data_IF_293712050984
#
_entry.id   IF_293712050984
#
_cell.length_a   1.000
_cell.length_b   1.000
_cell.length_c   1.000
_cell.angle_alpha   90.00
_cell.angle_beta   90.00
_cell.angle_gamma   90.00
#
_symmetry.space_group_name_H-M   'P 1'
#
loop_
_entity.id
_entity.type
_entity.pdbx_description
1 polymer ?
#
# COMPACT_ATOMS: atom_id res chain seq x y z
N UNK A 1 92.63 -37.40 -33.99
CA UNK A 1 92.40 -36.29 -34.44
C UNK A 1 90.81 -36.32 -34.20
N UNK A 2 90.93 -35.65 -33.07
CA UNK A 2 89.61 -34.56 -32.05
C UNK A 2 89.05 -33.50 -33.06
N UNK A 3 87.72 -33.57 -33.65
CA UNK A 3 87.24 -32.50 -34.14
C UNK A 3 86.97 -31.54 -33.06
N UNK A 4 87.52 -30.36 -32.81
CA UNK A 4 86.58 -29.31 -32.17
C UNK A 4 85.46 -28.75 -32.27
N UNK A 5 84.60 -29.54 -31.04
CA UNK A 5 82.79 -28.47 -31.84
C UNK A 5 83.15 -27.45 -31.56
N UNK A 6 83.04 -26.59 -32.18
CA UNK A 6 83.13 -25.03 -32.00
C UNK A 6 81.98 -24.64 -31.05
N UNK A 7 82.11 -24.20 -29.74
CA UNK A 7 80.96 -24.05 -29.14
C UNK A 7 80.35 -22.66 -29.21
N UNK A 8 80.59 -21.99 -29.97
CA UNK A 8 79.93 -20.75 -30.40
C UNK A 8 78.56 -21.19 -31.66
N UNK A 9 78.81 -22.25 -32.48
CA UNK A 9 77.92 -22.14 -32.86
C UNK A 9 76.22 -23.21 -32.15
N UNK A 10 76.80 -24.04 -31.50
CA UNK A 10 75.67 -24.54 -30.38
C UNK A 10 75.20 -23.48 -29.83
N UNK A 11 76.05 -22.81 -28.90
CA UNK A 11 75.14 -22.00 -28.43
C UNK A 11 74.22 -20.63 -29.46
N UNK A 12 74.84 -20.58 -30.30
CA UNK A 12 73.85 -19.40 -31.06
C UNK A 12 72.71 -20.39 -31.68
N UNK A 13 73.03 -21.76 -31.90
CA UNK A 13 71.27 -22.35 -32.46
C UNK A 13 70.49 -22.60 -30.86
N UNK A 14 70.86 -22.65 -30.11
CA UNK A 14 70.39 -22.57 -28.80
C UNK A 14 69.60 -21.66 -28.41
N UNK A 15 70.22 -20.21 -28.53
CA UNK A 15 69.33 -19.31 -28.52
C UNK A 15 68.77 -18.93 -29.45
N UNK A 16 68.62 -19.59 -30.90
CA UNK A 16 67.23 -19.62 -31.59
C UNK A 16 66.29 -19.89 -31.30
N UNK A 17 66.74 -21.59 -31.06
CA UNK A 17 65.90 -22.57 -30.67
C UNK A 17 64.86 -21.48 -29.21
N UNK A 18 65.54 -21.29 -28.41
CA UNK A 18 64.94 -20.79 -26.85
C UNK A 18 63.94 -19.02 -27.41
N UNK A 19 64.59 -18.47 -28.79
CA UNK A 19 63.73 -17.45 -29.22
C UNK A 19 62.43 -17.53 -30.18
N UNK A 20 62.66 -18.84 -30.74
CA UNK A 20 61.28 -19.85 -31.39
C UNK A 20 60.29 -20.07 -30.47
N UNK A 21 60.85 -20.50 -29.35
CA UNK A 21 59.76 -21.14 -28.46
C UNK A 21 59.32 -19.72 -27.62
N UNK A 22 59.87 -19.24 -27.29
CA UNK A 22 59.66 -17.85 -26.41
C UNK A 22 58.45 -17.02 -27.35
N UNK A 23 58.67 -16.95 -28.65
CA UNK A 23 57.96 -16.42 -29.89
C UNK A 23 56.24 -17.32 -30.21
N UNK A 24 56.42 -18.60 -30.13
CA UNK A 24 55.68 -18.86 -30.22
C UNK A 24 54.49 -19.07 -28.57
N UNK A 25 55.57 -19.31 -27.51
CA UNK A 25 54.46 -19.47 -26.28
C UNK A 25 53.92 -17.68 -26.02
N UNK A 26 54.94 -16.29 -26.49
CA UNK A 26 54.07 -15.21 -26.47
C UNK A 26 52.52 -15.04 -27.66
N UNK A 27 52.78 -15.99 -28.59
CA UNK A 27 51.59 -16.12 -30.03
C UNK A 27 50.55 -16.91 -29.23
N UNK A 28 50.88 -18.27 -28.52
CA UNK A 28 49.64 -18.88 -27.96
C UNK A 28 49.31 -18.46 -26.39
N UNK A 29 50.13 -17.10 -25.60
CA UNK A 29 49.27 -16.50 -25.11
C UNK A 29 48.42 -15.46 -25.63
N UNK A 30 48.75 -14.80 -26.35
CA UNK A 30 47.64 -13.52 -27.04
C UNK A 30 46.48 -13.63 -27.88
N UNK A 31 46.81 -15.33 -28.71
CA UNK A 31 45.86 -15.83 -29.41
C UNK A 31 44.57 -15.84 -28.07
N UNK A 32 44.86 -16.51 -26.74
CA UNK A 32 44.29 -16.90 -25.80
C UNK A 32 43.83 -15.80 -25.15
N UNK A 33 44.54 -14.65 -25.36
CA UNK A 33 43.50 -13.29 -24.62
C UNK A 33 42.93 -13.09 -25.48
N UNK A 34 42.79 -12.61 -26.86
CA UNK A 34 41.51 -11.93 -27.64
C UNK A 34 40.73 -13.09 -27.53
N UNK A 35 40.99 -14.38 -28.20
CA UNK A 35 39.79 -15.41 -27.48
C UNK A 35 38.91 -15.44 -26.63
N UNK A 36 39.71 -15.18 -25.33
CA UNK A 36 38.73 -15.25 -23.96
C UNK A 36 37.70 -14.02 -24.21
N UNK A 37 38.33 -12.95 -24.55
CA UNK A 37 37.72 -11.70 -24.71
C UNK A 37 36.91 -11.24 -25.31
N UNK A 38 36.60 -11.61 -26.39
CA UNK A 38 35.82 -12.30 -27.55
C UNK A 38 34.50 -13.03 -27.01
N UNK A 39 34.71 -14.36 -26.39
CA UNK A 39 33.62 -15.24 -26.21
C UNK A 39 33.43 -15.04 -24.69
N UNK A 40 33.83 -13.94 -23.83
CA UNK A 40 33.33 -13.62 -22.79
C UNK A 40 32.14 -12.32 -22.74
N UNK A 41 32.41 -11.83 -24.22
CA UNK A 41 31.54 -10.93 -24.31
C UNK A 41 30.19 -11.15 -24.97
N UNK A 42 30.13 -12.52 -25.87
CA UNK A 42 28.99 -13.50 -26.36
C UNK A 42 28.24 -13.83 -25.55
N UNK A 43 28.57 -14.31 -24.19
CA UNK A 43 28.68 -15.09 -22.91
C UNK A 43 27.56 -13.95 -22.38
N UNK A 44 28.10 -12.43 -22.05
CA UNK A 44 27.94 -11.69 -21.02
C UNK A 44 26.45 -11.16 -21.91
N UNK A 45 26.51 -10.65 -23.47
CA UNK A 45 25.85 -10.16 -24.30
C UNK A 45 24.22 -11.61 -23.94
N UNK A 46 24.66 -12.46 -24.12
CA UNK A 46 23.24 -13.76 -23.89
C UNK A 46 22.56 -13.77 -22.50
N UNK A 47 23.67 -13.14 -21.67
CA UNK A 47 22.69 -13.54 -20.16
C UNK A 47 22.35 -11.94 -19.67
N UNK A 48 22.44 -11.16 -20.44
CA UNK A 48 21.92 -9.51 -20.46
C UNK A 48 20.74 -9.72 -21.35
N UNK A 49 20.73 -10.43 -22.57
CA UNK A 49 19.57 -10.60 -23.27
C UNK A 49 18.59 -11.45 -22.46
N UNK A 50 19.17 -12.69 -21.93
CA UNK A 50 18.00 -13.32 -21.02
C UNK A 50 17.82 -12.64 -20.02
N UNK A 51 18.56 -11.82 -18.79
CA UNK A 51 17.87 -10.83 -18.12
C UNK A 51 17.09 -10.12 -18.35
N UNK A 52 17.11 -9.41 -19.94
CA UNK A 52 16.05 -7.91 -20.25
C UNK A 52 14.81 -9.30 -20.74
N UNK A 53 14.93 -10.39 -21.16
CA UNK A 53 13.70 -10.94 -21.50
C UNK A 53 12.73 -11.44 -20.26
N UNK A 54 13.48 -11.87 -19.33
CA UNK A 54 12.94 -12.16 -17.90
C UNK A 54 12.48 -10.90 -17.25
N UNK A 55 12.95 -10.21 -17.59
CA UNK A 55 12.22 -8.35 -16.66
C UNK A 55 10.92 -7.83 -17.24
N UNK A 56 11.30 -8.23 -18.72
CA UNK A 56 9.97 -8.06 -19.45
C UNK A 56 8.76 -8.58 -19.47
N UNK A 57 8.86 -9.87 -19.59
CA UNK A 57 7.97 -11.53 -18.55
C UNK A 57 7.49 -10.72 -17.27
N UNK A 58 8.24 -10.68 -16.55
CA UNK A 58 7.96 -10.19 -15.34
C UNK A 58 7.04 -9.04 -14.91
N UNK A 59 7.47 -7.99 -16.03
CA UNK A 59 7.34 -6.72 -16.32
C UNK A 59 5.67 -6.64 -16.52
N UNK A 60 5.27 -7.67 -17.36
CA UNK A 60 3.78 -8.27 -18.24
C UNK A 60 3.29 -8.83 -17.14
N UNK A 61 3.68 -9.78 -16.64
CA UNK A 61 2.78 -10.45 -15.33
C UNK A 61 2.39 -9.84 -13.79
N UNK A 62 3.69 -8.06 -14.12
CA UNK A 62 2.92 -7.45 -12.93
C UNK A 62 2.21 -6.36 -13.44
N UNK A 63 0.91 -6.44 -14.55
CA UNK A 63 0.35 -5.26 -15.15
C UNK A 63 -0.92 -5.61 -13.67
N UNK A 64 -0.95 -6.51 -13.46
CA UNK A 64 -2.50 -6.53 -12.60
C UNK A 64 -2.48 -7.45 -11.36
N UNK A 65 -0.85 -7.37 -10.94
CA UNK A 65 -0.61 -8.24 -9.51
C UNK A 65 -1.80 -8.37 -8.27
N UNK A 66 -2.39 -6.82 -8.27
CA UNK A 66 -2.79 -6.17 -6.69
C UNK A 66 -4.68 -7.35 -7.25
N UNK A 67 -5.18 -7.36 -8.11
CA UNK A 67 -6.15 -7.63 -8.88
C UNK A 67 -5.86 -9.50 -8.63
N UNK A 68 -4.74 -10.08 -8.74
CA UNK A 68 -4.89 -11.39 -8.82
C UNK A 68 -4.37 -11.62 -7.61
N UNK A 69 -3.60 -11.20 -6.66
CA UNK A 69 -3.84 -11.25 -4.95
C UNK A 69 -4.75 -11.33 -4.82
N UNK A 70 -6.10 -10.63 -4.58
CA UNK A 70 -6.95 -10.80 -4.51
C UNK A 70 -8.04 -11.57 -4.83
N UNK A 71 -8.13 -11.47 -5.71
CA UNK A 71 -8.96 -12.59 -6.65
C UNK A 71 -8.23 -13.98 -6.12
N UNK A 72 -6.76 -14.46 -5.77
CA UNK A 72 -6.58 -15.64 -5.42
C UNK A 72 -7.28 -15.79 -3.69
N UNK A 73 -6.73 -14.74 -3.29
CA UNK A 73 -7.47 -14.75 -1.28
C UNK A 73 -9.00 -14.71 -1.44
N UNK A 74 -9.85 -14.55 -2.57
CA UNK A 74 -10.99 -14.73 -2.48
C UNK A 74 -11.58 -15.86 -2.94
N UNK A 75 -10.72 -16.44 -3.98
CA UNK A 75 -10.92 -17.74 -4.41
C UNK A 75 -10.94 -18.82 -3.10
N UNK A 76 -9.73 -18.95 -2.85
CA UNK A 76 -9.50 -20.00 -1.15
C UNK A 76 -10.35 -19.85 -0.05
N UNK A 77 -10.40 -18.65 0.44
CA UNK A 77 -11.52 -18.16 1.92
C UNK A 77 -12.72 -17.40 1.00
N UNK A 78 -13.17 -17.78 0.22
CA UNK A 78 -14.29 -17.41 -0.68
C UNK A 78 -15.88 -17.07 0.47
N UNK A 79 -15.65 -17.92 1.66
CA UNK A 79 -17.22 -17.65 2.81
C UNK A 79 -16.85 -17.01 3.34
N UNK A 80 -15.08 -16.81 4.09
CA UNK A 80 -15.17 -15.53 5.05
C UNK A 80 -14.89 -14.42 4.45
N UNK A 81 -14.64 -14.35 2.90
CA UNK A 81 -15.04 -12.82 1.83
C UNK A 81 -16.37 -12.59 1.65
N UNK A 82 -16.89 -13.53 1.65
CA UNK A 82 -18.39 -13.36 1.22
C UNK A 82 -19.27 -12.79 2.16
N UNK A 83 -19.41 -13.27 3.52
CA UNK A 83 -19.47 -13.04 4.89
C UNK A 83 -19.42 -11.81 5.21
N UNK A 84 -17.75 -11.17 4.86
CA UNK A 84 -17.11 -10.27 5.35
C UNK A 84 -17.75 -9.13 4.51
N UNK A 85 -17.94 -9.20 3.08
CA UNK A 85 -18.87 -8.47 2.24
C UNK A 85 -19.89 -7.80 2.72
N UNK A 86 -20.71 -8.50 2.83
CA UNK A 86 -22.22 -8.89 3.62
C UNK A 86 -22.36 -7.97 4.55
N UNK A 87 -20.73 -8.33 5.47
CA UNK A 87 -20.70 -7.17 6.96
C UNK A 87 -20.46 -5.83 6.45
N UNK A 88 -19.31 -5.66 5.62
CA UNK A 88 -18.88 -4.21 5.26
C UNK A 88 -20.46 -3.25 4.55
N UNK A 89 -20.70 -4.26 3.98
CA UNK A 89 -22.42 -3.48 2.93
C UNK A 89 -22.96 -3.03 4.00
N UNK A 90 -23.48 -3.99 4.85
CA UNK A 90 -24.15 -3.54 6.38
C UNK A 90 -23.60 -2.80 7.33
N UNK A 91 -22.61 -2.83 7.51
CA UNK A 91 -21.87 -1.63 8.53
C UNK A 91 -21.67 -0.48 7.86
N UNK A 92 -21.85 -0.17 6.13
CA UNK A 92 -21.70 1.05 5.16
C UNK A 92 -23.15 1.74 5.49
N UNK A 93 -24.35 0.82 5.71
CA UNK A 93 -25.56 1.19 5.14
C UNK A 93 -26.23 1.88 7.27
N UNK A 94 -25.31 1.19 7.61
CA UNK A 94 -26.04 1.38 9.17
C UNK A 94 -25.95 3.25 9.75
N UNK A 95 -24.55 3.68 9.23
CA UNK A 95 -24.83 4.93 9.39
C UNK A 95 -25.87 5.77 9.28
N UNK A 96 -25.85 5.74 7.46
CA UNK A 96 -27.07 7.03 7.43
C UNK A 96 -27.93 6.32 7.30
N UNK A 97 -28.95 5.15 7.80
CA UNK A 97 -30.25 5.00 8.45
C UNK A 97 -30.05 5.37 9.54
N UNK A 98 -29.17 5.06 10.74
CA UNK A 98 -28.97 5.71 12.01
C UNK A 98 -29.34 7.25 12.01
N UNK A 99 -28.69 8.13 11.29
CA UNK A 99 -28.49 9.64 10.78
C UNK A 99 -30.20 9.59 10.56
N UNK A 100 -30.77 8.85 9.76
CA UNK A 100 -32.16 9.41 10.03
C UNK A 100 -33.22 9.37 10.65
N UNK A 101 -33.06 8.41 11.48
CA UNK A 101 -33.62 8.44 12.93
C UNK A 101 -33.16 8.81 13.55
N UNK A 102 -32.03 9.84 14.00
CA UNK A 102 -31.78 10.67 14.87
C UNK A 102 -31.91 11.93 14.69
N UNK A 103 -32.20 12.95 13.39
CA UNK A 103 -32.79 13.63 12.64
C UNK A 103 -34.19 13.70 13.21
N UNK A 104 -35.20 12.63 12.65
CA UNK A 104 -36.71 12.31 12.89
C UNK A 104 -36.34 12.64 14.75
N UNK A 105 -35.79 11.81 15.71
CA UNK A 105 -35.94 12.20 16.91
C UNK A 105 -35.78 13.45 17.22
N UNK A 106 -34.48 14.34 16.88
CA UNK A 106 -34.21 15.52 17.08
C UNK A 106 -35.50 16.91 16.52
N UNK A 107 -36.19 16.59 15.70
CA UNK A 107 -37.24 17.18 15.22
C UNK A 107 -38.59 17.08 15.99
N UNK A 108 -38.32 15.69 16.44
CA UNK A 108 -39.72 15.73 17.53
C UNK A 108 -39.26 16.10 18.61
N UNK A 109 -38.64 16.30 19.08
CA UNK A 109 -37.98 16.88 20.10
C UNK A 109 -37.80 18.53 20.06
N UNK A 110 -37.46 18.85 18.92
CA UNK A 110 -37.95 20.83 18.80
C UNK A 110 -39.27 21.07 18.99
N UNK A 111 -40.25 19.92 18.67
CA UNK A 111 -41.47 20.32 17.89
C UNK A 111 -41.81 20.33 19.31
N UNK A 112 -41.41 19.69 20.58
CA UNK A 112 -42.15 20.00 21.85
C UNK A 112 -42.42 21.43 22.56
N UNK A 113 -43.05 21.71 22.87
CA UNK A 113 -42.76 23.11 24.27
C UNK A 113 -42.35 22.48 25.28
N UNK A 114 -41.96 23.26 26.03
CA UNK A 114 -41.19 22.97 27.46
C UNK A 114 -42.47 23.33 28.15
N UNK A 115 -43.18 24.19 27.95
CA UNK A 115 -44.85 24.50 29.09
C UNK A 115 -45.72 23.41 29.02
N UNK A 116 -45.77 22.58 27.84
CA UNK A 116 -46.94 21.78 27.42
C UNK A 116 -46.60 20.19 27.63
N UNK A 117 -47.50 19.66 28.63
CA UNK A 117 -47.14 18.48 29.01
C UNK A 117 -47.32 17.16 27.83
N UNK A 118 -46.16 16.51 27.56
CA UNK A 118 -46.17 15.84 26.23
C UNK A 118 -47.33 14.78 25.86
N UNK A 119 -47.70 14.83 24.81
CA UNK A 119 -49.18 13.99 24.75
C UNK A 119 -48.47 12.51 24.72
N UNK A 120 -49.52 11.32 25.19
CA UNK A 120 -49.20 10.30 25.01
C UNK A 120 -48.91 9.75 23.75
N UNK A 121 -48.95 10.07 22.59
CA UNK A 121 -48.77 9.52 21.52
C UNK A 121 -47.51 10.53 20.71
N UNK A 122 -46.67 11.26 21.46
CA UNK A 122 -45.73 11.79 20.74
C UNK A 122 -44.50 10.96 22.02
N UNK A 123 -44.90 10.78 22.93
CA UNK A 123 -44.33 9.75 23.66
C UNK A 123 -43.46 8.61 23.50
N UNK A 124 -44.39 7.80 23.12
CA UNK A 124 -44.86 6.91 21.90
C UNK A 124 -43.52 6.69 20.76
N UNK A 125 -44.17 8.00 20.27
CA UNK A 125 -43.02 8.31 18.91
C UNK A 125 -41.62 8.59 19.17
N UNK A 126 -41.61 8.84 20.61
CA UNK A 126 -39.98 9.23 21.03
C UNK A 126 -39.54 7.89 21.26
N UNK A 127 -40.19 7.20 21.80
CA UNK A 127 -39.97 5.40 22.47
C UNK A 127 -39.70 4.83 21.14
N UNK A 128 -40.55 5.10 20.51
CA UNK A 128 -40.00 3.92 19.01
C UNK A 128 -38.87 4.77 18.31
N UNK A 129 -38.20 5.88 18.10
CA UNK A 129 -37.26 5.87 17.48
C UNK A 129 -36.15 6.23 18.52
N UNK A 130 -36.06 6.14 19.79
CA UNK A 130 -34.90 5.58 20.79
C UNK A 130 -34.57 4.27 20.48
N UNK A 131 -35.67 3.06 20.59
CA UNK A 131 -35.58 1.79 20.09
C UNK A 131 -34.85 1.46 18.81
N UNK A 132 -35.31 2.10 17.91
CA UNK A 132 -34.56 1.88 16.65
C UNK A 132 -32.89 2.87 16.59
N UNK A 133 -32.71 3.18 17.12
CA UNK A 133 -31.08 4.17 17.24
C UNK A 133 -30.78 3.10 18.14
N UNK A 134 -30.98 2.47 19.15
CA UNK A 134 -30.40 1.42 19.95
C UNK A 134 -30.10 0.43 19.02
N UNK A 135 -31.13 -0.16 18.03
CA UNK A 135 -30.98 -1.13 17.30
C UNK A 135 -29.92 -0.95 16.48
N UNK A 136 -29.82 -0.26 15.35
CA UNK A 136 -28.56 0.32 14.74
C UNK A 136 -27.53 0.58 15.32
N UNK A 137 -27.09 0.59 16.80
CA UNK A 137 -25.87 0.42 17.65
C UNK A 137 -25.85 -0.40 17.85
N UNK A 138 -26.73 -1.48 17.57
CA UNK A 138 -26.34 -2.91 18.28
C UNK A 138 -26.07 -3.60 16.86
N UNK A 139 -26.77 -2.90 15.52
CA UNK A 139 -26.56 -3.43 14.03
C UNK A 139 -24.73 -3.04 13.47
N UNK A 140 -24.63 -1.41 14.17
CA UNK A 140 -23.35 -1.37 14.08
C UNK A 140 -22.24 -2.44 14.49
N UNK A 141 -22.06 -3.03 16.05
CA UNK A 141 -21.27 -3.49 16.93
C UNK A 141 -20.97 -4.68 15.81
N UNK A 142 -22.19 -5.97 15.59
CA UNK A 142 -22.39 -6.86 14.78
C UNK A 142 -21.99 -6.51 13.73
N UNK A 143 -22.23 -5.83 12.63
CA UNK A 143 -21.79 -5.62 11.16
C UNK A 143 -20.32 -5.34 10.90
N UNK A 144 -19.97 -4.36 11.90
CA UNK A 144 -18.36 -4.47 12.19
C UNK A 144 -17.38 -5.12 12.95
N UNK A 145 -17.89 -5.94 13.72
CA UNK A 145 -17.13 -7.25 14.36
C UNK A 145 -17.27 -8.62 13.20
N UNK A 146 -18.37 -8.41 11.82
CA UNK A 146 -18.34 -9.10 10.97
C UNK A 146 -17.21 -8.57 9.68
N UNK A 147 -17.76 -7.36 9.61
CA UNK A 147 -16.60 -7.59 8.14
C UNK A 147 -14.76 -7.21 8.78
N UNK A 148 -14.88 -6.78 9.92
CA UNK A 148 -13.28 -6.27 10.28
C UNK A 148 -12.76 -7.59 10.75
N UNK A 149 -13.49 -8.30 11.70
CA UNK A 149 -13.11 -10.00 12.16
C UNK A 149 -12.96 -10.78 11.06
N UNK A 150 -13.57 -10.86 10.05
CA UNK A 150 -13.61 -11.95 8.78
C UNK A 150 -12.96 -11.13 8.13
N UNK A 151 -12.05 -9.74 7.89
CA UNK A 151 -11.45 -9.92 6.60
C UNK A 151 -10.25 -9.96 7.48
N UNK A 152 -10.06 -9.58 8.35
CA UNK A 152 -8.54 -9.56 9.68
C UNK A 152 -8.19 -11.14 9.11
N UNK A 153 -9.28 -12.40 9.52
CA UNK A 153 -8.81 -13.70 9.88
C UNK A 153 -8.57 -14.10 8.29
N UNK A 154 -9.13 -13.68 7.29
CA UNK A 154 -8.92 -14.16 5.83
C UNK A 154 -7.24 -13.17 5.14
N UNK A 155 -6.74 -12.16 5.84
CA UNK A 155 -5.78 -11.60 5.56
C UNK A 155 -4.86 -12.18 5.89
N UNK A 156 -4.62 -12.97 7.68
CA UNK A 156 -3.89 -13.53 8.10
C UNK A 156 -3.68 -15.35 7.40
N UNK A 157 -4.68 -16.06 7.10
CA UNK A 157 -4.37 -16.90 5.68
C UNK A 157 -4.01 -16.77 4.88
N UNK A 158 -3.95 -15.82 4.13
CA UNK A 158 -3.33 -14.95 2.83
C UNK A 158 -1.92 -15.34 3.35
N UNK A 159 -1.30 -14.00 4.33
CA UNK A 159 -0.08 -14.35 4.47
C UNK A 159 0.22 -15.43 4.81
N UNK A 160 -0.12 -16.70 5.85
CA UNK A 160 0.50 -17.75 5.91
C UNK A 160 0.92 -18.38 4.74
N UNK A 161 0.08 -18.53 3.83
CA UNK A 161 -0.18 -19.31 2.31
C UNK A 161 1.03 -18.82 1.60
N UNK A 162 0.88 -17.13 1.53
CA UNK A 162 2.19 -16.72 0.79
C UNK A 162 3.31 -16.50 1.24
N UNK A 163 3.88 -16.82 2.48
CA UNK A 163 5.04 -16.87 2.74
C UNK A 163 5.42 -18.51 2.58
N UNK A 164 4.72 -19.55 2.87
CA UNK A 164 5.30 -20.86 2.53
C UNK A 164 5.75 -20.78 1.16
N UNK A 165 4.73 -20.66 0.13
CA UNK A 165 4.63 -20.33 -1.25
C UNK A 165 5.91 -19.46 -1.97
N UNK A 166 6.18 -17.86 -1.24
CA UNK A 166 7.48 -17.43 -1.64
C UNK A 166 8.80 -18.32 -0.89
N UNK A 167 8.55 -18.77 0.26
CA UNK A 167 9.52 -19.37 0.90
C UNK A 167 10.73 -20.93 -0.23
N UNK A 168 9.14 -21.72 -0.51
CA UNK A 168 9.63 -22.65 -1.48
C UNK A 168 9.65 -22.23 -2.67
N UNK A 169 9.59 -21.07 -3.61
CA UNK A 169 9.61 -20.51 -4.76
C UNK A 169 11.30 -19.90 -4.61
N UNK A 170 11.57 -19.58 -3.42
CA UNK A 170 13.45 -19.17 -2.98
C UNK A 170 13.89 -19.92 -2.64
N UNK A 171 13.77 -21.36 -2.21
CA UNK A 171 14.57 -22.24 -1.82
C UNK A 171 14.41 -22.85 -3.59
N UNK A 172 13.22 -22.73 -4.54
CA UNK A 172 14.02 -23.28 -5.79
C UNK A 172 15.27 -22.77 -6.67
N UNK A 173 15.31 -21.64 -6.84
CA UNK A 173 15.94 -20.54 -7.27
C UNK A 173 17.03 -21.16 -7.70
N UNK A 174 17.82 -20.87 -8.74
CA UNK A 174 19.36 -21.46 -9.12
C UNK A 174 20.37 -20.00 -7.92
N UNK A 175 21.55 -20.51 -8.16
CA UNK A 175 22.50 -19.73 -7.50
C UNK A 175 22.53 -18.40 -8.30
N UNK A 176 22.76 -18.40 -8.94
CA UNK A 176 22.90 -16.90 -9.77
C UNK A 176 21.96 -16.17 -9.84
N UNK A 177 21.04 -16.30 -9.33
CA UNK A 177 20.01 -15.31 -8.57
C UNK A 177 20.44 -14.87 -7.58
N UNK A 178 21.29 -15.50 -6.73
CA UNK A 178 21.56 -14.64 -5.24
C UNK A 178 23.13 -13.81 -5.40
N UNK A 179 23.87 -14.42 -6.47
CA UNK A 179 24.95 -13.76 -6.82
C UNK A 179 24.62 -12.21 -7.21
N UNK A 180 23.11 -11.82 -7.71
CA UNK A 180 22.78 -10.54 -7.66
C UNK A 180 22.83 -9.88 -6.83
N UNK A 181 23.13 -8.42 -7.05
CA UNK A 181 23.33 -7.45 -6.46
C UNK A 181 21.57 -7.02 -5.03
N UNK A 182 21.07 -7.34 -5.97
CA UNK A 182 19.39 -6.88 -5.77
C UNK A 182 18.60 -7.84 -4.74
N UNK A 183 19.48 -9.38 -5.12
CA UNK A 183 18.97 -10.42 -4.20
C UNK A 183 20.09 -11.23 -3.61
N UNK A 184 20.78 -10.60 -3.08
CA UNK A 184 21.91 -10.84 -1.66
C UNK A 184 20.81 -11.28 -0.30
N UNK A 185 21.41 -12.56 -0.07
CA UNK A 185 20.57 -13.45 1.19
C UNK A 185 19.71 -12.57 2.25
N UNK A 186 20.43 -11.45 2.74
CA UNK A 186 19.97 -10.58 3.50
C UNK A 186 18.59 -9.74 2.96
N UNK A 187 18.62 -9.20 1.82
CA UNK A 187 17.68 -8.26 1.04
C UNK A 187 16.54 -9.32 0.99
N UNK A 188 16.96 -10.52 0.74
CA UNK A 188 15.92 -11.72 0.45
C UNK A 188 14.86 -11.91 1.39
N UNK A 189 15.96 -12.05 2.86
CA UNK A 189 15.23 -12.38 4.02
C UNK A 189 14.27 -11.64 4.66
N UNK A 190 14.85 -9.72 4.41
CA UNK A 190 14.32 -9.06 4.56
C UNK A 190 12.57 -9.08 3.99
N UNK A 191 12.57 -9.00 2.30
CA UNK A 191 11.74 -9.40 1.50
C UNK A 191 10.83 -10.20 2.33
N UNK A 192 11.23 -11.56 2.37
CA UNK A 192 10.32 -12.80 3.06
C UNK A 192 9.74 -12.58 3.63
N UNK A 193 10.09 -11.52 4.83
CA UNK A 193 9.47 -11.14 6.40
C UNK A 193 8.54 -9.94 5.56
N UNK A 194 8.72 -9.16 5.61
CA UNK A 194 8.25 -7.47 5.00
C UNK A 194 7.00 -7.51 4.00
N UNK A 195 7.29 -8.82 3.03
CA UNK A 195 6.42 -8.33 1.59
C UNK A 195 5.30 -8.62 2.05
N UNK A 196 4.93 -10.06 2.44
CA UNK A 196 3.87 -10.53 2.68
C UNK A 196 3.05 -9.93 3.96
N UNK A 197 3.75 -9.25 4.80
CA UNK A 197 2.86 -8.71 5.46
C UNK A 197 2.53 -6.95 5.40
N UNK A 198 3.49 -6.33 3.78
CA UNK A 198 3.00 -5.30 3.72
C UNK A 198 1.55 -5.56 2.76
N UNK A 199 1.53 -6.57 1.92
CA UNK A 199 0.54 -7.28 1.32
C UNK A 199 -1.21 -7.63 2.17
N UNK A 200 -0.53 -7.74 3.10
CA UNK A 200 -2.19 -8.34 4.59
C UNK A 200 -2.47 -6.64 4.32
N UNK A 201 -2.06 -5.30 4.50
CA UNK A 201 -2.69 -4.59 5.07
C UNK A 201 -3.38 -4.19 3.23
N UNK A 202 -3.32 -4.17 2.61
CA UNK A 202 -4.21 -4.26 1.65
C UNK A 202 -5.37 -5.34 1.14
N UNK A 203 -5.00 -6.46 1.28
CA UNK A 203 -5.79 -7.81 1.38
C UNK A 203 -7.31 -8.20 2.58
N UNK A 204 -6.52 -7.54 3.48
CA UNK A 204 -7.15 -8.21 4.60
C UNK A 204 -8.54 -6.81 5.33
N UNK A 205 -7.77 -6.08 6.18
CA UNK A 205 -8.83 -4.76 6.93
C UNK A 205 -8.99 -3.75 5.85
N UNK A 206 -8.10 -3.17 4.63
CA UNK A 206 -8.16 -2.04 4.23
C UNK A 206 -9.08 -2.47 2.85
N UNK A 207 -9.29 -3.86 2.36
CA UNK A 207 -10.74 -4.17 1.75
C UNK A 207 -11.49 -3.84 2.18
N UNK A 208 -11.74 -4.28 3.70
CA UNK A 208 -13.30 -4.15 4.26
C UNK A 208 -13.35 -2.64 4.26
N UNK A 209 -12.41 -2.05 5.08
CA UNK A 209 -12.76 -0.61 5.14
C UNK A 209 -13.23 0.50 3.51
N UNK A 210 -12.66 -0.32 2.48
CA UNK A 210 -13.13 0.04 1.07
C UNK A 210 -14.47 0.03 0.72
N UNK A 211 -15.10 -1.48 1.07
CA UNK A 211 -15.54 -2.14 0.50
C UNK A 211 -17.57 -1.20 1.80
N UNK A 212 -17.20 -1.11 2.93
CA UNK A 212 -17.58 0.06 3.46
C UNK A 212 -17.75 1.37 3.23
N UNK A 213 -17.02 1.81 3.04
CA UNK A 213 -16.56 3.09 2.47
C UNK A 213 -17.79 3.26 1.04
N UNK A 214 -17.79 2.25 0.07
CA UNK A 214 -18.13 2.42 -0.71
C UNK A 214 -19.52 2.23 -0.55
N UNK A 215 -20.30 1.20 0.09
CA UNK A 215 -21.60 1.26 0.59
C UNK A 215 -21.77 2.37 1.18
N UNK A 216 -21.04 3.18 2.21
CA UNK A 216 -21.56 4.33 2.94
C UNK A 216 -21.87 5.20 2.05
N UNK A 217 -21.20 5.55 0.90
CA UNK A 217 -21.40 6.51 -0.27
C UNK A 217 -22.61 6.25 -1.49
N UNK A 218 -22.67 5.12 -1.45
CA UNK A 218 -23.90 4.76 -2.12
C UNK A 218 -25.20 4.52 -1.49
N UNK A 219 -25.19 4.55 0.04
CA UNK A 219 -26.74 4.28 0.72
C UNK A 219 -26.63 5.86 0.79
N UNK A 220 -25.33 6.49 1.01
CA UNK A 220 -25.70 8.17 1.42
C UNK A 220 -26.26 9.16 0.66
N UNK A 221 -25.75 8.46 -0.91
CA UNK A 221 -26.07 9.38 -1.63
C UNK A 221 -27.63 8.97 -2.39
N UNK A 222 -27.74 7.50 -2.35
CA UNK A 222 -29.38 7.22 -2.37
C UNK A 222 -30.33 7.52 -1.79
N UNK A 223 -30.16 7.65 -0.38
CA UNK A 223 -30.76 8.50 0.69
C UNK A 223 -31.39 9.74 0.54
N UNK A 224 -30.01 10.50 0.17
CA UNK A 224 -29.96 11.86 -0.20
C UNK A 224 -30.95 12.39 -1.34
N UNK A 225 -30.94 11.69 -2.16
CA UNK A 225 -31.96 11.87 -4.28
C UNK A 225 -33.43 11.11 -3.57
N UNK A 226 -33.64 10.41 -2.29
CA UNK A 226 -34.66 9.70 -2.38
C UNK A 226 -35.26 11.25 -1.21
N UNK A 227 -35.14 11.68 -0.39
CA UNK A 227 -35.51 12.70 0.32
C UNK A 227 -35.48 14.51 -0.37
N UNK A 228 -34.76 14.69 -0.52
CA UNK A 228 -34.28 15.73 -1.79
C UNK A 228 -33.55 15.60 -2.56
N UNK A 229 -33.93 15.56 -3.53
CA UNK A 229 -33.16 15.36 -4.67
C UNK A 229 -32.41 17.19 -5.36
N UNK A 230 -32.96 17.63 -5.10
CA UNK A 230 -32.35 19.28 -5.59
C UNK A 230 -31.29 19.70 -4.73
N UNK A 231 -31.38 19.85 -3.16
CA UNK A 231 -30.58 19.83 -2.70
C UNK A 231 -28.82 18.61 -2.34
N UNK A 232 -30.07 17.76 -3.00
CA UNK A 232 -28.24 16.47 -3.27
C UNK A 232 -27.50 16.36 -4.50
N UNK A 233 -27.72 17.61 -5.64
CA UNK A 233 -27.63 18.16 -6.75
C UNK A 233 -26.78 19.30 -6.18
N UNK A 234 -27.24 19.72 -5.98
CA UNK A 234 -26.32 21.06 -5.10
C UNK A 234 -25.00 21.03 -4.43
N UNK A 235 -25.41 19.80 -3.51
CA UNK A 235 -24.22 19.41 -2.41
C UNK A 235 -22.78 18.46 -3.33
N UNK A 236 -23.57 18.04 -4.35
CA UNK A 236 -22.84 17.06 -5.52
C UNK A 236 -22.05 17.39 -6.22
N UNK A 237 -22.79 18.40 -6.55
CA UNK A 237 -21.49 19.95 -7.53
C UNK A 237 -20.59 20.17 -6.76
N UNK A 238 -20.87 20.22 -5.59
CA UNK A 238 -19.46 20.78 -4.71
C UNK A 238 -18.50 19.46 -4.69
N UNK A 239 -18.66 18.29 -4.29
CA UNK A 239 -17.94 16.72 -4.11
C UNK A 239 -16.49 16.48 -4.58
N UNK A 240 -16.58 17.04 -5.80
CA UNK A 240 -15.68 16.90 -6.83
C UNK A 240 -13.93 17.84 -5.54
N UNK A 241 -14.70 18.97 -5.37
CA UNK A 241 -13.61 20.20 -4.51
C UNK A 241 -13.25 19.35 -3.52
N UNK A 242 -14.06 18.76 -2.89
CA UNK A 242 -13.53 17.97 -1.88
C UNK A 242 -12.66 16.87 -1.77
N UNK A 243 -12.95 15.96 -2.88
CA UNK A 243 -12.22 14.89 -3.23
C UNK A 243 -10.79 15.48 -3.18
N UNK A 244 -10.77 16.67 -4.00
CA UNK A 244 -9.37 16.90 -4.43
C UNK A 244 -8.31 17.74 -3.62
N UNK A 245 -9.39 18.00 -2.29
CA UNK A 245 -8.58 18.84 -1.22
C UNK A 245 -8.09 17.66 -0.47
N UNK A 246 -9.07 16.70 0.44
CA UNK A 246 -8.71 15.50 0.60
C UNK A 246 -7.71 14.66 -0.20
N UNK A 247 -7.32 14.68 -0.98
CA UNK A 247 -6.22 13.96 -1.99
C UNK A 247 -4.89 14.43 -1.69
N UNK A 248 -5.42 16.00 -2.11
CA UNK A 248 -3.91 16.93 -1.69
C UNK A 248 -3.56 16.72 -0.58
N UNK A 249 -3.87 17.02 0.69
CA UNK A 249 -3.66 16.49 2.23
C UNK A 249 -3.41 15.48 2.65
N UNK A 250 -3.56 14.32 2.03
CA UNK A 250 -3.01 12.58 2.12
C UNK A 250 -2.01 12.55 1.82
N UNK A 251 -1.45 13.23 0.11
CA UNK A 251 0.00 13.24 -0.72
C UNK A 251 0.48 13.96 -0.20
N UNK A 252 0.18 15.08 0.50
CA UNK A 252 1.03 16.21 1.04
C UNK A 252 1.69 15.18 2.34
N UNK A 253 1.05 14.66 2.93
CA UNK A 253 1.39 14.09 4.34
C UNK A 253 2.25 12.69 4.18
N UNK A 254 2.03 11.80 3.16
CA UNK A 254 2.59 10.83 2.46
C UNK A 254 4.06 11.39 1.88
N UNK A 255 3.67 12.90 1.40
CA UNK A 255 5.70 13.07 0.79
C UNK A 255 6.41 13.67 2.00
N UNK A 256 5.46 14.29 3.05
CA UNK A 256 6.33 14.47 4.43
C UNK A 256 7.32 13.05 4.73
N UNK A 257 6.43 12.02 5.07
CA UNK A 257 6.60 10.84 6.03
C UNK A 257 7.97 10.35 5.55
N UNK A 258 8.39 10.12 4.02
CA UNK A 258 9.26 10.00 3.61
C UNK A 258 10.62 10.20 3.96
N UNK A 259 10.58 11.54 3.62
CA UNK A 259 12.09 12.24 3.86
C UNK A 259 12.33 12.29 5.21
N UNK A 260 11.08 12.85 6.17
CA UNK A 260 11.17 12.51 7.81
C UNK A 260 11.83 11.27 8.09
N UNK A 261 10.92 10.18 7.72
CA UNK A 261 11.42 8.73 8.24
C UNK A 261 13.47 8.50 7.80
N UNK A 262 13.57 8.90 6.42
CA UNK A 262 14.85 8.34 5.85
C UNK A 262 16.19 9.20 6.63
N UNK A 263 16.16 10.70 7.02
CA UNK A 263 16.88 11.51 7.54
C UNK A 263 16.89 11.32 9.03
N UNK A 264 15.93 10.32 9.62
CA UNK A 264 15.88 9.64 11.31
C UNK A 264 16.71 8.02 11.03
N UNK A 265 15.99 7.70 10.12
CA UNK A 265 17.06 6.23 10.16
C UNK A 265 18.56 6.16 9.65
N UNK A 266 19.00 7.32 9.33
CA UNK A 266 20.56 7.58 9.35
C UNK A 266 20.75 8.43 10.99
N UNK A 267 19.94 9.13 11.63
CA UNK A 267 20.72 9.07 12.67
C UNK A 267 20.54 8.04 14.02
N UNK A 268 19.38 7.09 13.42
CA UNK A 268 19.12 5.97 14.29
C UNK A 268 20.62 4.65 14.08
N UNK A 269 21.16 4.80 12.73
CA UNK A 269 22.01 3.72 12.26
C UNK A 269 23.85 4.37 13.58
N UNK A 270 23.69 5.91 13.82
CA UNK A 270 24.85 6.44 14.02
C UNK A 270 24.65 5.65 15.71
N UNK A 271 23.25 6.06 16.43
CA UNK A 271 22.99 5.65 17.95
C UNK A 271 23.31 4.65 17.88
N UNK A 272 22.63 3.41 17.16
CA UNK A 272 22.66 1.94 17.19
C UNK A 272 24.23 1.22 17.44
N UNK A 273 25.30 1.95 16.15
CA UNK A 273 26.31 1.46 16.43
C UNK A 273 27.20 1.97 17.58
N UNK A 274 27.14 3.35 18.27
CA UNK A 274 27.48 3.63 19.41
C UNK A 274 27.12 3.17 20.20
N UNK A 275 25.71 2.64 20.62
CA UNK A 275 25.24 2.04 22.02
C UNK A 275 25.45 0.91 21.75
N UNK A 276 25.47 -0.11 20.89
CA UNK A 276 26.28 -1.70 20.47
C UNK A 276 27.58 -2.05 20.77
N UNK A 277 28.47 -1.12 20.29
CA UNK A 277 30.04 -0.40 20.64
C UNK A 277 30.36 0.03 22.09
N UNK A 278 29.10 0.03 23.05
CA UNK A 278 29.60 0.82 24.10
C UNK A 278 30.74 0.74 24.94
N UNK A 279 30.99 -0.47 25.07
CA UNK A 279 32.71 -0.52 26.14
C UNK A 279 33.16 -0.07 25.10
N UNK A 280 33.48 0.01 23.42
CA UNK A 280 34.38 0.06 22.97
C UNK A 280 34.76 1.92 23.24
N UNK A 281 33.57 2.55 22.46
CA UNK A 281 33.37 3.74 23.13
C UNK A 281 33.95 4.75 24.24
N UNK A 282 33.08 3.88 25.30
CA UNK A 282 34.32 3.89 26.36
C UNK A 282 35.67 3.95 26.69
N UNK A 283 35.92 2.47 26.63
CA UNK A 283 37.20 2.39 26.39
C UNK A 283 38.32 3.64 25.92
N UNK A 284 37.38 4.02 24.40
CA UNK A 284 38.19 4.80 23.78
C UNK A 284 38.30 7.19 24.27
N UNK A 285 37.21 6.81 25.26
CA UNK A 285 36.63 7.62 26.20
C UNK A 285 36.30 9.54 24.94
N UNK A 286 35.45 8.50 23.46
CA UNK A 286 35.05 9.18 22.46
C UNK A 286 33.36 9.33 22.99
N UNK A 287 32.80 9.06 23.71
CA UNK A 287 30.88 9.59 24.76
C UNK A 287 30.91 11.15 23.49
N UNK A 288 31.44 12.21 23.73
CA UNK A 288 31.11 13.49 23.33
C UNK A 288 31.20 13.64 21.98
N UNK A 289 32.60 13.28 21.22
CA UNK A 289 32.49 12.75 19.70
C UNK A 289 30.92 12.09 19.16
N UNK A 290 30.50 11.11 19.81
CA UNK A 290 29.08 10.12 19.51
C UNK A 290 28.01 10.94 19.33
N UNK A 291 27.93 11.59 20.49
CA UNK A 291 26.92 12.74 20.91
C UNK A 291 27.01 14.06 19.60
N UNK A 292 28.24 14.69 19.78
CA UNK A 292 27.80 15.45 19.08
C UNK A 292 27.47 14.90 17.17
N UNK A 293 28.64 13.91 17.30
CA UNK A 293 27.47 13.75 15.96
C UNK A 293 26.27 12.89 15.35
N UNK A 294 25.49 12.31 16.82
CA UNK A 294 24.13 12.26 16.38
C UNK A 294 23.21 13.53 16.60
N UNK A 295 24.00 14.61 17.54
CA UNK A 295 23.28 15.73 17.42
C UNK A 295 23.46 16.42 16.28
N UNK A 296 24.83 16.27 15.39
CA UNK A 296 24.73 16.90 13.86
C UNK A 296 23.70 16.12 12.93
N UNK A 297 23.25 14.97 12.99
CA UNK A 297 22.91 14.25 12.40
C UNK A 297 21.54 14.56 12.49
N UNK A 298 20.66 14.99 13.57
CA UNK A 298 19.33 15.36 13.83
C UNK A 298 19.23 16.89 13.58
N UNK A 299 19.86 17.57 12.83
CA UNK A 299 20.03 19.08 12.45
C UNK A 299 19.33 18.56 11.10
N UNK A 300 19.30 18.34 10.48
CA UNK A 300 18.80 17.92 8.94
C UNK A 300 17.35 17.25 9.43
N UNK A 301 16.84 16.77 10.10
CA UNK A 301 15.16 16.04 10.92
C UNK A 301 14.98 17.18 11.11
N UNK A 302 15.53 17.86 11.82
CA UNK A 302 14.67 19.33 12.74
C UNK A 302 14.46 20.12 11.83
N UNK A 303 15.60 20.54 10.82
CA UNK A 303 14.82 21.30 9.62
C UNK A 303 14.08 21.68 8.74
N UNK A 304 14.13 20.26 8.00
CA UNK A 304 12.69 19.35 7.47
C UNK A 304 11.69 19.62 7.63
N UNK A 305 11.53 19.29 9.06
CA UNK A 305 10.20 19.15 10.05
C UNK A 305 9.86 20.81 10.44
N UNK A 306 10.53 21.77 10.40
CA UNK A 306 10.29 23.39 10.65
C UNK A 306 10.10 23.91 9.12
N UNK A 307 10.69 23.44 8.12
CA UNK A 307 9.96 24.21 7.11
C UNK A 307 9.00 23.02 6.94
N UNK A 308 8.78 22.09 6.86
CA UNK A 308 7.32 21.53 6.03
C UNK A 308 6.24 21.88 6.90
N UNK A 309 6.35 22.05 8.31
CA UNK A 309 5.51 21.82 9.39
C UNK A 309 4.18 23.05 9.13
N UNK A 310 4.62 24.28 9.30
CA UNK A 310 3.81 25.51 8.66
C UNK A 310 3.48 24.78 7.18
N UNK A 311 3.66 24.63 6.21
CA UNK A 311 2.89 24.25 5.33
C UNK A 311 1.71 23.22 5.34
N UNK A 312 2.09 22.19 6.00
CA UNK A 312 1.36 20.95 6.61
C UNK A 312 0.18 21.56 7.47
N UNK A 313 0.58 22.41 8.67
CA UNK A 313 -0.92 23.15 9.42
C UNK A 313 -1.58 23.56 8.30
N UNK A 314 -1.15 25.00 7.51
CA UNK A 314 -1.85 25.38 6.40
C UNK A 314 -2.65 24.54 5.55
N UNK A 315 -2.21 23.56 4.82
CA UNK A 315 -3.19 22.69 3.96
C UNK A 315 -4.02 21.87 5.32
N UNK A 316 -3.56 21.49 6.51
CA UNK A 316 -4.83 20.49 7.39
C UNK A 316 -5.67 21.74 7.56
N UNK A 317 -5.18 23.29 7.76
CA UNK A 317 -6.32 24.49 8.18
C UNK A 317 -7.27 24.33 7.10
N UNK A 318 -6.56 24.68 6.04
CA UNK A 318 -7.60 24.37 4.89
C UNK A 318 -8.86 23.84 4.19
N UNK A 319 -8.36 22.41 4.49
CA UNK A 319 -9.19 21.34 4.33
C UNK A 319 -10.18 21.53 5.56
N UNK A 320 -10.35 22.04 6.77
CA UNK A 320 -10.84 21.80 7.57
C UNK A 320 -12.11 23.10 7.50
N UNK A 321 -11.44 24.40 6.84
CA UNK A 321 -11.94 25.55 6.67
C UNK A 321 -12.86 24.89 5.25
N UNK A 322 -12.39 24.13 3.66
CA UNK A 322 -13.49 23.86 3.17
C UNK A 322 -14.61 23.11 3.66
N UNK A 323 -14.28 21.85 4.30
CA UNK A 323 -15.37 21.31 4.87
C UNK A 323 -16.48 21.89 5.56
N UNK A 324 -16.25 22.65 6.67
CA UNK A 324 -16.78 23.59 7.39
C UNK A 324 -17.43 24.74 6.23
N UNK A 325 -17.21 25.45 5.13
CA UNK A 325 -17.54 26.73 4.34
C UNK A 325 -18.72 25.73 3.57
N UNK A 326 -18.71 24.53 3.44
CA UNK A 326 -19.39 23.40 2.52
C UNK A 326 -20.73 22.93 3.28
N UNK A 327 -20.56 22.58 4.68
CA UNK A 327 -21.51 22.62 5.54
C UNK A 327 -22.10 23.82 5.89
N UNK A 328 -21.71 24.91 5.98
CA UNK A 328 -22.59 26.10 6.01
C UNK A 328 -23.11 26.40 4.36
N UNK A 329 -22.18 26.11 3.76
CA UNK A 329 -23.20 26.56 2.11
C UNK A 329 -24.62 25.30 1.59
N UNK A 330 -24.35 24.12 2.06
CA UNK A 330 -25.73 23.33 2.26
C UNK A 330 -26.79 24.13 3.11
N UNK A 331 -26.56 24.21 4.16
CA UNK A 331 -27.64 24.65 5.55
C UNK A 331 -28.33 26.28 4.73
N UNK A 332 -26.96 26.86 3.86
CA UNK A 332 -27.63 28.25 3.31
C UNK A 332 -28.42 27.63 1.78
N UNK A 333 -28.24 26.71 1.04
CA UNK A 333 -29.20 26.15 0.13
C UNK A 333 -30.35 25.68 0.73
N UNK A 334 -30.42 25.29 1.86
CA UNK A 334 -31.40 24.17 2.35
C UNK A 334 -32.63 25.47 3.07
N UNK A 335 -32.21 26.40 3.26
CA UNK A 335 -32.97 27.61 3.97
C UNK A 335 -33.71 28.29 2.97
N UNK A 336 -32.73 28.47 2.07
CA UNK A 336 -33.39 29.14 -0.06
C UNK A 336 -34.21 28.48 -0.23
N UNK A 337 -34.17 26.56 -0.23
CA UNK A 337 -35.29 25.97 -1.13
C UNK A 337 -36.42 26.18 0.10
N UNK A 338 -36.16 26.03 1.02
CA UNK A 338 -37.82 26.01 2.08
C UNK A 338 -38.26 27.01 2.04
N UNK A 339 -37.44 28.18 2.07
CA UNK A 339 -37.51 29.58 1.80
C UNK A 339 -38.91 29.64 0.51
N UNK A 340 -38.46 29.14 -0.62
CA UNK A 340 -39.06 29.50 -2.32
C UNK A 340 -40.09 28.23 -2.50
N UNK A 341 -40.29 27.13 -1.42
CA UNK A 341 -41.30 26.24 -1.11
C UNK A 341 -42.39 26.66 -0.71
N UNK A 342 -42.23 27.22 0.57
CA UNK A 342 -42.71 27.42 1.29
C UNK A 342 -44.04 28.87 1.01
N UNK A 343 -45.44 28.14 1.06
CA UNK A 343 -46.22 29.23 0.63
C UNK A 343 -46.63 30.09 1.76
N UNK A 344 -46.24 31.56 1.94
CA UNK A 344 -46.26 32.22 2.52
C UNK A 344 -47.91 32.71 3.24
N UNK A 345 -49.09 32.29 2.05
CA UNK A 345 -50.66 32.92 2.25
C UNK A 345 -51.14 31.91 3.34
N UNK A 346 -50.50 31.01 3.58
CA UNK A 346 -51.31 29.78 5.11
C UNK A 346 -51.10 30.14 6.11
N UNK A 347 -52.27 29.98 6.84
CA UNK A 347 -52.24 29.99 8.31
C UNK A 347 -51.25 29.70 9.00
N UNK A 348 -50.29 30.39 10.20
CA UNK A 348 -49.38 30.10 10.63
C UNK A 348 -49.18 28.54 11.33
N UNK A 349 -50.44 27.93 12.15
CA UNK A 349 -50.14 25.90 12.39
C UNK A 349 -49.73 25.43 11.32
N UNK A 350 -50.92 25.75 10.08
CA UNK A 350 -50.07 24.36 8.53
C UNK A 350 -48.69 25.02 8.49
N UNK A 351 -48.39 26.33 7.96
CA UNK A 351 -47.52 26.89 8.01
C UNK A 351 -45.96 26.32 8.73
N UNK A 352 -46.43 25.95 10.01
CA UNK A 352 -45.27 25.79 10.93
C UNK A 352 -44.92 24.51 10.94
N UNK A 353 -45.91 23.58 10.64
CA UNK A 353 -46.02 22.11 10.32
C UNK A 353 -45.80 21.78 8.84
N UNK A 354 -45.66 22.30 8.09
CA UNK A 354 -45.16 22.23 6.59
C UNK A 354 -43.56 22.62 6.36
N UNK A 355 -43.20 23.61 7.40
CA UNK A 355 -41.82 24.33 7.64
C UNK A 355 -41.10 22.84 7.90
N UNK A 356 -41.55 22.85 9.24
CA UNK A 356 -40.71 21.75 10.20
C UNK A 356 -40.26 19.95 9.07
N UNK A 357 -41.48 19.99 8.21
CA UNK A 357 -41.50 18.60 7.64
C UNK A 357 -40.74 18.76 6.34
N UNK A 358 -40.86 20.11 5.87
CA UNK A 358 -39.69 20.08 4.45
C UNK A 358 -38.16 20.20 5.31
N UNK A 359 -38.06 20.87 6.32
CA UNK A 359 -36.85 21.21 7.11
C UNK A 359 -36.19 19.75 7.67
N UNK A 360 -37.28 18.78 7.66
CA UNK A 360 -36.53 17.39 8.48
C UNK A 360 -36.32 16.74 6.98
N UNK A 361 -36.45 16.68 5.88
CA UNK A 361 -36.51 16.09 4.73
C UNK A 361 -35.53 16.70 4.42
N UNK A 362 -34.57 17.75 4.51
CA UNK A 362 -33.40 18.56 4.14
C UNK A 362 -32.69 18.16 4.87
N UNK A 363 -32.73 18.45 6.00
CA UNK A 363 -31.65 18.09 7.05
C UNK A 363 -31.23 16.43 7.02
N UNK A 364 -32.15 15.75 6.89
CA UNK A 364 -32.06 13.77 6.90
C UNK A 364 -30.67 13.96 4.96
N UNK A 365 -31.43 14.49 3.83
CA UNK A 365 -30.54 14.62 3.16
C UNK A 365 -28.98 15.22 3.14
N UNK A 366 -28.88 16.29 3.40
CA UNK A 366 -27.75 16.91 3.95
C UNK A 366 -26.57 16.09 4.70
N UNK A 367 -27.23 15.85 5.49
CA UNK A 367 -26.19 14.95 6.77
C UNK A 367 -25.97 14.00 6.44
N UNK A 368 -26.69 12.63 5.37
CA UNK A 368 -26.37 12.10 4.34
C UNK A 368 -25.37 11.45 3.79
N UNK A 369 -25.36 12.93 3.01
CA UNK A 369 -24.11 13.20 1.89
C UNK A 369 -22.96 13.62 2.59
N UNK A 370 -22.97 14.82 3.41
CA UNK A 370 -22.01 15.04 4.25
C UNK A 370 -20.89 13.85 5.01
N UNK A 371 -21.54 12.68 5.53
CA UNK A 371 -21.33 11.71 6.14
C UNK A 371 -20.96 10.55 4.97
N UNK A 372 -21.19 10.48 3.85
CA UNK A 372 -20.93 10.12 2.41
C UNK A 372 -19.43 10.88 2.07
N UNK A 373 -20.05 11.89 2.22
CA UNK A 373 -18.40 12.83 1.38
C UNK A 373 -17.24 12.71 2.68
N UNK A 374 -17.28 12.88 4.25
CA UNK A 374 -16.65 12.25 5.17
C UNK A 374 -16.12 10.79 5.23
N UNK A 375 -16.79 9.96 4.42
CA UNK A 375 -16.36 8.28 4.48
C UNK A 375 -15.34 8.34 3.09
N UNK A 376 -15.79 8.83 2.04
CA UNK A 376 -15.18 9.14 1.06
C UNK A 376 -13.58 9.62 1.09
N UNK A 377 -13.52 10.80 2.09
CA UNK A 377 -12.23 11.33 2.69
C UNK A 377 -11.34 10.29 3.19
N UNK A 378 -12.05 9.40 4.06
CA UNK A 378 -11.52 8.60 4.79
C UNK A 378 -10.57 7.50 3.37
N UNK A 379 -11.12 7.49 2.61
CA UNK A 379 -10.46 6.24 1.21
C UNK A 379 -9.28 6.94 0.99
N UNK A 380 -9.05 8.52 0.63
CA UNK A 380 -8.00 9.50 0.21
C UNK A 380 -6.94 8.80 0.96
N UNK A 381 -7.07 8.94 2.53
CA UNK A 381 -5.59 8.39 2.76
C UNK A 381 -5.02 6.81 3.07
N UNK A 382 -5.70 6.03 2.24
CA UNK A 382 -5.43 4.71 2.16
C UNK A 382 -4.56 4.69 0.86
N UNK A 383 -4.61 5.91 0.54
CA UNK A 383 -3.74 5.58 -1.35
C UNK A 383 -2.41 5.25 -1.18
N UNK A 384 -1.83 5.85 -0.37
CA UNK A 384 -0.10 6.02 0.13
C UNK A 384 0.31 4.41 0.43
N UNK A 385 -0.88 3.69 1.29
CA UNK A 385 -0.71 2.18 1.57
C UNK A 385 -0.97 1.02 0.10
N UNK A 386 -1.89 2.01 -0.11
CA UNK A 386 -1.90 1.01 -1.99
C UNK A 386 -0.65 1.03 -2.74
N UNK A 387 -0.54 1.87 -2.66
CA UNK A 387 1.29 2.60 -3.27
C UNK A 387 2.03 1.71 -3.20
N UNK A 388 2.60 1.34 -1.51
CA UNK A 388 3.22 0.06 -1.16
C UNK A 388 2.75 -0.82 -1.09
N UNK A 389 1.98 -1.23 -1.68
CA UNK A 389 1.66 -3.07 -1.18
C UNK A 389 1.64 -3.18 -2.95
N UNK A 390 1.66 -2.61 -3.71
CA UNK A 390 1.53 -2.47 -4.91
C UNK A 390 2.92 -2.93 -5.63
N UNK A 391 4.17 -2.25 -4.65
CA UNK A 391 5.64 -2.47 -4.61
C UNK A 391 5.59 -4.11 -4.23
N UNK A 392 5.42 -3.74 -2.74
CA UNK A 392 5.56 -5.63 -2.19
C UNK A 392 4.95 -6.67 -3.09
N UNK A 393 3.64 -6.09 -3.18
CA UNK A 393 3.04 -7.64 -4.33
C UNK A 393 4.06 -7.80 -5.53
N UNK A 394 4.70 -7.16 -6.09
CA UNK A 394 5.71 -7.02 -7.34
C UNK A 394 7.01 -7.98 -6.96
N UNK A 395 7.72 -7.21 -6.05
CA UNK A 395 8.52 -8.06 -5.17
C UNK A 395 8.25 -9.62 -5.32
N UNK A 396 6.86 -9.77 -4.20
CA UNK A 396 6.36 -11.20 -3.99
C UNK A 396 5.82 -12.13 -5.49
N UNK A 397 5.34 -11.21 -6.72
CA UNK A 397 5.18 -12.34 -7.91
C UNK A 397 5.76 -12.24 -8.62
N UNK A 398 7.16 -11.24 -8.60
CA UNK A 398 8.17 -11.44 -9.15
C UNK A 398 9.48 -12.93 -9.29
N UNK A 399 8.92 -13.49 -7.77
CA UNK A 399 10.14 -14.17 -7.00
C UNK A 399 8.86 -15.84 -7.55
N UNK A 400 7.22 -15.59 -7.61
CA UNK A 400 6.63 -17.06 -7.58
C UNK A 400 6.18 -17.18 -9.24
N UNK A 401 6.39 -16.32 -9.81
CA UNK A 401 6.46 -16.43 -11.18
C UNK A 401 7.45 -16.58 -11.76
N UNK A 402 8.52 -16.44 -11.72
CA UNK A 402 9.42 -16.63 -12.06
C UNK A 402 10.54 -17.82 -12.44
N UNK A 403 10.05 -18.78 -13.39
CA UNK A 403 11.18 -19.98 -13.45
C UNK A 403 12.53 -19.95 -13.80
N UNK A 404 13.14 -21.04 -12.55
CA UNK A 404 14.85 -20.41 -12.88
C UNK A 404 15.17 -21.15 -14.39
N UNK A 405 16.19 -20.70 -14.36
CA UNK A 405 17.18 -21.44 -15.51
C UNK A 405 17.42 -23.10 -15.54
N UNK A 406 18.15 -23.38 -14.62
CA UNK A 406 18.49 -24.24 -13.71
C UNK A 406 17.40 -25.01 -12.68
N UNK A 407 16.10 -25.42 -12.42
CA UNK A 407 15.35 -26.61 -12.27
C UNK A 407 15.43 -27.66 -11.58
N UNK A 408 15.99 -27.32 -9.77
CA UNK A 408 16.06 -28.66 -9.48
C UNK A 408 14.52 -29.06 -8.58
N UNK A 409 14.25 -28.88 -9.28
CA UNK A 409 12.58 -29.66 -8.82
C UNK A 409 12.17 -29.88 -10.40
N UNK A 410 12.72 -29.57 -11.49
CA UNK A 410 12.10 -30.17 -12.81
C UNK A 410 12.57 -31.90 -12.99
N UNK A 411 11.29 -32.58 -13.65
CA UNK A 411 11.65 -34.04 -13.89
C UNK A 411 12.38 -33.57 -15.55
N UNK A 412 12.12 -32.66 -15.60
CA UNK A 412 13.04 -33.22 -17.47
C UNK A 412 14.51 -33.08 -16.93
N UNK A 413 15.45 -34.24 -17.91
CA UNK A 413 16.45 -34.48 -18.17
C UNK A 413 16.52 -36.42 -18.16
N UNK A 414 17.71 -36.80 -18.33
CA UNK A 414 18.50 -37.69 -18.97
C UNK A 414 18.39 -38.39 -17.12
N UNK A 415 17.79 -39.64 -16.44
CA UNK A 415 18.21 -40.13 -15.23
C UNK A 415 19.15 -41.40 -15.49
N UNK A 416 20.69 -40.96 -15.27
CA UNK A 416 21.41 -42.48 -15.63
C UNK A 416 21.66 -43.92 -14.65
N UNK A 417 21.12 -44.91 -14.33
CA UNK A 417 21.06 -46.09 -13.69
C UNK A 417 23.01 -46.42 -13.46
N UNK A 418 23.71 -46.12 -14.43
CA UNK A 418 25.02 -46.63 -14.16
C UNK A 418 25.95 -45.27 -14.56
N UNK A 419 26.88 -44.81 -13.79
CA UNK A 419 27.42 -43.80 -13.78
C UNK A 419 28.85 -44.20 -13.40
N UNK A 420 29.74 -43.93 -14.38
CA UNK A 420 31.57 -44.63 -14.59
C UNK A 420 32.29 -43.52 -13.92
N UNK A 421 31.94 -41.79 -13.95
CA UNK A 421 32.37 -41.34 -13.12
C UNK A 421 33.09 -40.56 -13.89
N UNK A 422 33.45 -40.10 -15.32
CA UNK A 422 34.33 -39.79 -16.14
C UNK A 422 33.58 -38.29 -16.54
N UNK A 423 34.57 -37.46 -16.39
CA UNK A 423 33.96 -35.87 -16.74
C UNK A 423 35.16 -35.66 -17.39
N UNK A 424 34.41 -34.83 -18.58
CA UNK A 424 34.89 -33.89 -19.78
C UNK A 424 34.58 -32.94 -19.91
N UNK A 425 35.65 -31.51 -19.74
CA UNK A 425 35.41 -30.42 -19.72
C UNK A 425 35.91 -29.58 -21.52
N UNK A 426 34.50 -29.26 -22.46
CA UNK A 426 34.74 -28.76 -23.72
C UNK A 426 34.25 -27.16 -23.74
N UNK A 427 35.47 -26.57 -23.83
CA UNK A 427 35.55 -25.16 -24.57
C UNK A 427 34.26 -24.30 -23.51
N UNK A 428 34.86 -23.76 -22.37
CA UNK A 428 33.77 -23.98 -20.89
C UNK A 428 34.11 -22.14 -20.94
#
# INVERSE_FOLDING_TARGET
>A
MEEEVDQETVENDLKKFREQEDKEAEQGILHKEESSTLESSDVVERLTKEYEAETKYLKHSNRFVLLRVLLNNFRHEWLLSFLGLIGGIGAGAVFPFYMIQFIGLLMTLMGMSPDVEPTTEQLHTVRNKCIWILLFGLAVFVTTYMYLGLFLSAGEKMIVRLRKLLYSALLRQNISYYDRKENMVGKVTTRLASDPTTLKGISGERVGNVVNTLSSVGFGVGIAFYYDWKVALCVMAIAPVLIVIVFLNGKLNSIQSSPATAAYEQSGITLVEAVESIKTVQSLTREDFFYNKFAADLKRPKKNILRWGPTLAFVSAANTFVTSCISAYSFYIGTYLIKKKSDYNMEFLPFTAQFMDSFTKMQKAMMSIMMAANSCGNLGQMIPDVGKAIEAAKNTFDVLDRKPSIDCYSEEGETFNDVKGEIEFKDI
#
